data_IF_607550708426
#
_entry.id   IF_607550708426
#
_cell.length_a   1.000
_cell.length_b   1.000
_cell.length_c   1.000
_cell.angle_alpha   90.00
_cell.angle_beta   90.00
_cell.angle_gamma   90.00
#
_symmetry.space_group_name_H-M   'P 1'
#
loop_
_entity.id
_entity.type
_entity.pdbx_description
1 polymer ?
#
# COMPACT_ATOMS: atom_id res chain seq x y z
N UNK A 1 -12.57 -7.42 16.94
CA UNK A 1 -11.09 -7.19 15.86
C UNK A 1 -11.04 -7.62 14.34
N UNK A 2 -11.96 -7.48 14.58
CA UNK A 2 -12.05 -7.36 12.86
C UNK A 2 -11.46 -6.06 12.31
N UNK A 3 -10.99 -4.82 12.32
CA UNK A 3 -10.41 -3.81 11.98
C UNK A 3 -9.38 -3.63 12.15
N UNK A 4 -9.30 -4.32 13.11
CA UNK A 4 -7.58 -4.45 13.94
C UNK A 4 -7.00 -5.42 13.23
N UNK A 5 -7.33 -6.43 12.63
CA UNK A 5 -7.05 -7.53 11.75
C UNK A 5 -6.80 -7.29 10.59
N UNK A 6 -7.95 -6.56 10.01
CA UNK A 6 -7.55 -5.96 8.87
C UNK A 6 -6.89 -4.35 8.36
N UNK A 7 -6.69 -3.56 9.53
CA UNK A 7 -5.67 -2.76 9.46
C UNK A 7 -4.18 -2.99 9.45
N UNK A 8 -4.11 -4.25 10.08
CA UNK A 8 -2.74 -4.97 10.29
C UNK A 8 -2.35 -5.25 8.79
N UNK A 9 -3.67 -6.51 8.49
CA UNK A 9 -3.10 -7.21 6.65
C UNK A 9 -2.78 -6.02 5.70
N UNK A 10 -3.60 -4.86 5.66
CA UNK A 10 -3.15 -3.77 4.78
C UNK A 10 -1.94 -3.52 4.51
N UNK A 11 -1.45 -2.68 6.13
CA UNK A 11 0.03 -2.49 6.22
C UNK A 11 0.94 -3.55 5.66
N UNK A 12 0.54 -5.02 6.51
CA UNK A 12 1.48 -6.07 6.06
C UNK A 12 1.59 -6.26 4.89
N UNK A 13 0.75 -6.54 3.62
CA UNK A 13 0.51 -6.25 2.36
C UNK A 13 1.11 -5.34 1.83
N UNK A 14 1.14 -3.71 1.57
CA UNK A 14 1.83 -2.76 1.43
C UNK A 14 3.33 -2.57 1.44
N UNK A 15 3.81 -3.30 3.00
CA UNK A 15 5.32 -3.51 3.00
C UNK A 15 5.63 -4.38 2.27
N UNK A 16 5.05 -5.88 2.01
CA UNK A 16 5.59 -6.77 1.46
C UNK A 16 5.70 -6.51 -0.53
N UNK A 17 4.68 -5.84 -0.98
CA UNK A 17 4.76 -5.15 -2.29
C UNK A 17 5.88 -4.15 -2.25
N UNK A 18 6.25 -3.39 -1.30
CA UNK A 18 7.02 -2.71 -1.56
C UNK A 18 8.83 -3.37 -1.23
N UNK A 19 8.96 -4.41 -0.52
CA UNK A 19 9.62 -4.94 -0.64
C UNK A 19 10.04 -5.89 -1.72
N UNK A 20 9.24 -6.42 -2.33
CA UNK A 20 9.43 -7.52 -3.61
C UNK A 20 10.10 -6.58 -4.59
N UNK A 21 9.07 -5.30 -4.82
CA UNK A 21 9.22 -4.37 -6.06
C UNK A 21 9.81 -3.44 -6.09
N UNK A 22 10.28 -2.49 -4.75
CA UNK A 22 10.45 -1.12 -4.61
C UNK A 22 12.04 -1.02 -5.41
N UNK A 23 12.59 -2.36 -5.52
CA UNK A 23 14.17 -1.69 -6.27
C UNK A 23 13.99 -1.66 -7.57
N UNK A 24 13.02 -1.61 -8.35
CA UNK A 24 12.82 -1.62 -9.76
C UNK A 24 12.24 0.06 -9.76
N UNK A 25 11.54 0.52 -8.76
CA UNK A 25 10.77 1.95 -8.88
C UNK A 25 11.79 2.67 -7.64
N UNK A 26 12.81 2.67 -7.49
CA UNK A 26 13.85 3.19 -6.87
C UNK A 26 14.93 3.64 -7.92
N UNK A 27 15.27 2.86 -8.49
CA UNK A 27 16.27 3.02 -9.69
C UNK A 27 16.20 4.31 -10.44
N UNK A 28 14.70 4.03 -11.17
CA UNK A 28 13.90 4.66 -11.89
C UNK A 28 14.46 6.53 -11.30
N UNK A 29 14.35 6.61 -10.04
CA UNK A 29 14.17 8.04 -9.43
C UNK A 29 15.70 8.60 -9.77
N UNK A 30 16.42 7.94 -9.61
CA UNK A 30 18.28 7.55 -9.89
C UNK A 30 19.00 8.08 -11.02
N UNK A 31 18.18 7.39 -12.07
CA UNK A 31 17.49 7.53 -13.81
C UNK A 31 17.73 8.86 -14.10
N UNK A 32 16.40 9.26 -13.84
CA UNK A 32 15.93 10.41 -14.01
C UNK A 32 16.46 11.89 -13.58
N UNK A 33 16.89 11.47 -12.09
CA UNK A 33 17.96 13.04 -11.52
C UNK A 33 18.80 13.08 -12.03
N UNK A 34 19.78 12.45 -12.69
CA UNK A 34 21.18 12.55 -13.12
C UNK A 34 21.59 12.28 -14.24
N UNK A 35 20.95 11.69 -15.25
CA UNK A 35 21.17 11.51 -16.73
C UNK A 35 20.31 12.14 -17.78
N UNK A 36 18.93 13.02 -17.32
CA UNK A 36 18.62 13.83 -18.19
C UNK A 36 17.60 13.26 -19.29
N UNK A 37 17.82 11.70 -19.47
CA UNK A 37 17.44 11.11 -20.42
C UNK A 37 16.61 9.89 -20.00
N UNK A 38 15.59 9.56 -19.94
CA UNK A 38 15.02 8.11 -19.77
C UNK A 38 14.98 6.71 -20.69
N UNK A 39 15.78 5.98 -20.57
CA UNK A 39 15.29 4.61 -21.21
C UNK A 39 14.55 3.66 -20.19
N UNK A 40 13.42 2.83 -21.48
CA UNK A 40 12.90 1.56 -20.71
C UNK A 40 13.51 0.71 -21.40
N UNK A 41 14.31 -0.42 -20.96
CA UNK A 41 14.83 -1.52 -20.89
C UNK A 41 13.69 -2.64 -21.19
N UNK A 42 14.31 -3.40 -22.24
CA UNK A 42 13.15 -4.40 -22.45
C UNK A 42 14.11 -5.39 -22.67
N UNK A 43 13.61 -6.86 -22.35
CA UNK A 43 14.35 -7.43 -22.30
C UNK A 43 14.44 -8.62 -23.95
N UNK A 44 13.73 -8.09 -24.82
CA UNK A 44 13.07 -8.78 -26.31
C UNK A 44 13.45 -7.55 -27.08
N UNK A 45 13.91 -6.50 -26.65
CA UNK A 45 14.45 -5.22 -27.61
C UNK A 45 15.41 -4.38 -27.10
N UNK A 46 16.05 -3.24 -28.20
CA UNK A 46 16.44 -2.62 -27.62
C UNK A 46 16.36 -1.15 -27.33
N UNK A 47 17.10 -0.61 -25.72
CA UNK A 47 16.02 0.15 -25.06
C UNK A 47 15.90 1.89 -26.30
N UNK A 48 14.39 1.49 -25.42
CA UNK A 48 13.97 2.33 -26.16
C UNK A 48 13.99 4.18 -25.48
N UNK A 49 14.35 5.12 -26.02
CA UNK A 49 14.02 6.64 -25.25
C UNK A 49 12.60 6.64 -24.85
N UNK A 50 12.36 7.24 -23.80
CA UNK A 50 10.59 7.27 -23.30
C UNK A 50 11.07 8.60 -22.75
N UNK A 51 9.41 9.27 -22.49
CA UNK A 51 9.80 10.76 -21.88
C UNK A 51 9.88 10.59 -20.60
N UNK A 52 10.40 10.96 -19.11
CA UNK A 52 11.15 10.69 -18.54
C UNK A 52 9.40 11.05 -17.59
N UNK A 53 8.53 11.98 -17.88
CA UNK A 53 7.15 12.03 -17.34
C UNK A 53 6.50 10.60 -16.82
N UNK A 54 6.48 9.91 -17.80
CA UNK A 54 5.65 8.98 -18.17
C UNK A 54 6.19 7.92 -16.92
N UNK A 55 7.45 7.43 -16.87
CA UNK A 55 8.27 6.93 -15.68
C UNK A 55 8.00 7.28 -14.62
N UNK A 56 8.31 8.84 -14.20
CA UNK A 56 7.67 8.94 -13.17
C UNK A 56 6.20 8.99 -12.68
N UNK A 57 5.76 9.07 -13.53
CA UNK A 57 4.00 8.76 -13.05
C UNK A 57 3.74 7.58 -12.90
N UNK A 58 4.45 6.50 -13.56
CA UNK A 58 4.21 5.10 -12.63
C UNK A 58 4.82 4.88 -11.29
N UNK A 59 6.09 5.04 -11.41
CA UNK A 59 6.99 5.29 -10.15
C UNK A 59 5.47 5.92 -8.60
N UNK A 60 5.18 7.14 -9.37
CA UNK A 60 4.52 7.91 -8.24
C UNK A 60 3.09 6.78 -8.12
N UNK A 61 2.46 6.21 -8.95
CA UNK A 61 1.26 5.73 -9.02
C UNK A 61 1.53 4.60 -8.21
N UNK A 62 2.90 3.82 -8.03
CA UNK A 62 3.82 2.91 -7.10
C UNK A 62 3.59 3.12 -5.45
N UNK A 63 3.86 4.70 -5.48
CA UNK A 63 4.12 4.71 -4.19
C UNK A 63 2.91 5.26 -3.40
N UNK A 64 1.68 6.26 -4.38
CA UNK A 64 0.67 6.50 -4.19
C UNK A 64 -0.23 5.31 -3.84
N UNK A 65 -0.05 4.19 -4.59
CA UNK A 65 -1.33 2.84 -4.07
C UNK A 65 -0.05 1.86 -2.38
N UNK A 66 1.04 2.19 -2.59
CA UNK A 66 1.53 1.23 -1.39
C UNK A 66 0.75 3.05 -0.35
N UNK A 67 1.57 3.80 -0.26
CA UNK A 67 0.94 4.76 0.79
C UNK A 67 -0.87 4.84 1.24
N UNK A 68 -1.37 4.67 0.22
CA UNK A 68 -2.72 4.60 -0.05
C UNK A 68 -3.18 3.15 0.93
N UNK A 69 -2.70 1.83 0.92
CA UNK A 69 -2.32 0.71 2.22
C UNK A 69 -2.44 1.26 3.20
N UNK A 70 -0.90 2.11 3.46
CA UNK A 70 -0.96 2.30 4.79
C UNK A 70 -1.77 3.19 5.60
N UNK A 71 -1.78 4.45 4.65
CA UNK A 71 -3.12 5.39 5.20
C UNK A 71 -4.55 4.58 5.70
N UNK A 72 -4.94 3.56 4.61
CA UNK A 72 -6.03 2.78 5.02
C UNK A 72 -5.64 1.85 6.70
N UNK A 73 -5.10 1.08 6.35
CA UNK A 73 -4.40 0.53 7.74
C UNK A 73 -4.94 1.40 8.80
N UNK A 74 -3.71 2.54 8.72
CA UNK A 74 -3.71 3.32 9.81
C UNK A 74 -5.48 3.45 10.08
N UNK A 75 -5.97 4.02 8.95
CA UNK A 75 -7.58 4.80 9.62
C UNK A 75 -8.31 3.43 10.30
N UNK A 76 -8.21 2.03 9.15
CA UNK A 76 -8.89 0.69 10.00
C UNK A 76 -8.52 0.79 11.39
N UNK A 77 -7.04 0.58 11.91
CA UNK A 77 -6.56 0.76 13.39
C UNK A 77 -7.01 1.70 14.41
N UNK A 78 -7.10 2.73 13.82
CA UNK A 78 -7.85 3.85 14.76
C UNK A 78 -9.53 3.78 14.94
N UNK A 79 -9.88 3.30 14.18
CA UNK A 79 -11.51 2.54 14.18
C UNK A 79 -11.62 1.24 14.65
N UNK A 80 -10.64 0.44 14.87
CA UNK A 80 -10.73 -0.56 15.91
C UNK A 80 -10.10 -0.55 17.02
N UNK A 81 -9.32 0.49 17.69
CA UNK A 81 -9.24 1.11 18.99
C UNK A 81 -10.15 1.79 19.48
N UNK A 82 -10.22 3.33 18.87
CA UNK A 82 -11.18 3.84 19.32
C UNK A 82 -12.38 3.80 19.08
N UNK A 83 -13.15 3.15 17.96
CA UNK A 83 -14.68 2.44 18.11
C UNK A 83 -15.03 1.39 18.83
N UNK A 84 -16.41 1.08 18.47
CA UNK A 84 -17.02 0.32 19.43
C UNK A 84 -17.19 -0.70 18.13
N UNK A 85 -17.36 -0.18 16.50
CA UNK A 85 -16.68 -1.04 16.11
C UNK A 85 -16.76 -2.65 16.03
N UNK A 86 -15.67 -2.99 16.64
CA UNK A 86 -15.21 -4.08 16.54
C UNK A 86 -15.25 -4.86 17.84
N UNK A 87 -16.80 -4.43 18.80
CA UNK A 87 -17.23 -4.68 20.01
C UNK A 87 -18.68 -4.70 19.56
N UNK A 88 -19.54 -4.41 18.17
CA UNK A 88 -20.62 -4.61 17.86
C UNK A 88 -20.97 -5.57 17.30
N UNK A 89 -21.11 -7.19 18.69
CA UNK A 89 -21.49 -8.11 18.12
C UNK A 89 -22.85 -8.26 18.15
N UNK A 90 -23.67 -9.13 17.65
CA UNK A 90 -24.81 -9.65 17.47
C UNK A 90 -25.28 -9.78 19.21
N UNK A 91 -26.36 -9.84 19.57
CA UNK A 91 -26.97 -10.17 20.88
C UNK A 91 -27.42 -11.83 20.58
N UNK A 92 -27.22 -12.06 19.68
CA UNK A 92 -27.29 -13.77 19.69
C UNK A 92 -25.95 -14.29 19.64
N UNK A 93 -25.03 -13.39 19.35
CA UNK A 93 -23.55 -14.17 19.46
C UNK A 93 -22.73 -13.68 20.68
N UNK A 94 -23.54 -13.09 22.03
CA UNK A 94 -23.13 -12.53 22.74
C UNK A 94 -22.99 -13.87 24.23
N UNK A 95 -21.66 -13.90 24.12
CA UNK A 95 -21.24 -15.24 24.98
C UNK A 95 -21.31 -14.25 26.52
N UNK A 96 -21.83 -13.89 26.93
CA UNK A 96 -22.34 -13.52 28.65
C UNK A 96 -23.66 -13.61 29.39
N UNK A 97 -23.72 -13.34 30.36
CA UNK A 97 -25.04 -13.34 30.32
C UNK A 97 -25.90 -12.45 30.58
N UNK A 98 -26.91 -12.38 30.21
CA UNK A 98 -28.18 -11.39 29.81
C UNK A 98 -27.99 -10.26 31.24
N UNK A 99 -28.19 -9.07 31.96
CA UNK A 99 -28.70 -8.42 32.86
C UNK A 99 -29.83 -8.41 32.59
N UNK A 100 -30.47 -8.85 33.43
CA UNK A 100 -32.37 -8.97 33.29
C UNK A 100 -32.28 -7.32 34.40
#
# INVERSE_FOLDING_TARGET
MRFIILGIALIFVGFIILGAFGHEYQAATLESNEFGTCYEYFEDRPPAKINCSFKIMDQTLFFGLILGFIISGIISLIKGVRGDWDNKVKPEDMAGPNKD
#
